data_IF_122598891036
#
_entry.id   IF_122598891036
#
_cell.length_a   1.000
_cell.length_b   1.000
_cell.length_c   1.000
_cell.angle_alpha   90.00
_cell.angle_beta   90.00
_cell.angle_gamma   90.00
#
_symmetry.space_group_name_H-M   'P 1'
#
loop_
_entity.id
_entity.type
_entity.pdbx_description
1 polymer ?
#
# COMPACT_ATOMS: atom_id res chain seq x y z
N UNK A 1 8.79 -9.14 4.23
CA UNK A 1 7.95 -8.56 2.80
C UNK A 1 6.93 -7.95 3.21
N UNK A 2 6.66 -6.81 2.72
CA UNK A 2 4.98 -6.66 2.57
C UNK A 2 4.70 -6.80 1.51
N UNK A 3 3.04 -7.47 1.29
CA UNK A 3 2.14 -7.09 0.30
C UNK A 3 1.67 -6.39 0.07
N UNK A 4 1.52 -5.46 -0.97
CA UNK A 4 0.79 -4.16 -1.28
C UNK A 4 0.33 -4.34 -2.44
N UNK A 5 -1.67 -4.53 -1.96
CA UNK A 5 -3.22 -4.62 -2.85
C UNK A 5 -3.12 -3.46 -2.98
N UNK A 6 -3.56 -3.46 -4.35
CA UNK A 6 -4.20 -2.28 -5.43
C UNK A 6 -5.53 -1.84 -4.86
N UNK A 7 -6.29 -1.09 -4.39
CA UNK A 7 -7.55 -1.41 -4.15
C UNK A 7 -8.55 -0.62 -5.44
N UNK A 8 -8.03 -0.17 -6.14
CA UNK A 8 -8.45 -0.29 -8.05
C UNK A 8 -8.87 -1.30 -8.80
N UNK A 9 -7.88 -1.97 -8.78
CA UNK A 9 -7.97 -3.14 -9.43
C UNK A 9 -7.20 -4.36 -9.23
N UNK A 10 -6.94 -4.36 -7.56
CA UNK A 10 -7.11 -5.55 -6.69
C UNK A 10 -5.33 -6.47 -7.29
N UNK A 11 -4.78 -5.68 -7.95
CA UNK A 11 -3.28 -6.23 -8.68
C UNK A 11 -2.12 -6.21 -6.73
N UNK A 12 -1.69 -7.44 -6.45
CA UNK A 12 -0.89 -7.45 -5.41
C UNK A 12 0.58 -7.59 -5.53
N UNK A 13 1.39 -6.78 -5.01
CA UNK A 13 2.79 -6.48 -5.02
C UNK A 13 3.43 -6.70 -3.88
N UNK A 14 4.30 -8.16 -3.90
CA UNK A 14 5.39 -7.97 -3.08
C UNK A 14 6.71 -7.07 -2.84
N UNK A 15 6.88 -6.53 -1.67
CA UNK A 15 8.16 -5.59 -1.52
C UNK A 15 8.39 -5.16 -0.34
N UNK A 16 9.63 -4.54 -0.53
CA UNK A 16 9.90 -3.83 0.73
C UNK A 16 9.96 -2.35 0.73
N UNK A 17 9.36 -1.60 -0.11
CA UNK A 17 8.76 -0.69 -0.09
C UNK A 17 7.93 -0.07 -1.09
N UNK A 18 6.57 0.38 -0.92
CA UNK A 18 5.40 0.77 -1.16
C UNK A 18 5.59 1.31 -2.70
N UNK A 19 5.40 0.71 -3.36
CA UNK A 19 5.41 1.30 -5.56
C UNK A 19 4.38 2.26 -5.02
N UNK A 20 4.63 3.48 -5.70
CA UNK A 20 4.38 5.11 -6.43
C UNK A 20 2.97 4.27 -7.23
N UNK A 21 3.39 3.47 -7.84
CA UNK A 21 2.10 3.33 -8.75
C UNK A 21 1.82 1.94 -9.46
N UNK A 22 0.34 1.76 -9.25
CA UNK A 22 0.11 0.20 -9.78
C UNK A 22 0.73 -0.09 -10.96
N UNK A 23 1.39 -1.47 -11.26
CA UNK A 23 2.22 -1.87 -12.09
C UNK A 23 0.80 -2.09 -13.07
N UNK A 24 -0.43 -2.82 -12.94
CA UNK A 24 -1.73 -3.12 -13.34
C UNK A 24 -2.18 -1.65 -13.94
N UNK A 25 -2.87 -0.94 -13.37
CA UNK A 25 -3.53 0.43 -13.84
C UNK A 25 -3.02 1.44 -13.50
N UNK A 26 -2.12 1.69 -13.50
CA UNK A 26 -1.41 2.68 -13.80
C UNK A 26 -1.48 4.03 -12.75
N UNK A 27 -2.28 3.91 -11.96
CA UNK A 27 -2.39 4.66 -11.17
C UNK A 27 -1.81 4.72 -9.79
N UNK A 28 -1.91 5.95 -9.45
CA UNK A 28 -0.93 6.93 -8.10
C UNK A 28 -1.64 6.33 -7.07
N UNK A 29 -0.54 6.37 -5.80
CA UNK A 29 -0.99 5.88 -4.68
C UNK A 29 -2.19 5.31 -3.82
N UNK A 30 -2.73 4.39 -5.08
CA UNK A 30 -3.58 3.43 -4.49
C UNK A 30 -3.22 1.78 -3.94
N UNK A 31 -1.71 1.62 -4.06
CA UNK A 31 -1.39 0.27 -3.31
C UNK A 31 -1.21 0.50 -2.02
N UNK A 32 -1.98 -0.68 -0.88
CA UNK A 32 -2.12 -0.36 -0.09
C UNK A 32 -1.67 -1.28 0.73
N UNK A 33 -1.13 -1.65 1.82
CA UNK A 33 0.11 -2.41 2.65
C UNK A 33 -1.28 -3.84 2.90
N UNK A 34 -1.46 -4.92 2.40
CA UNK A 34 -1.88 -6.11 3.16
C UNK A 34 -1.72 -6.45 4.05
N UNK A 35 -2.19 -5.92 5.27
CA UNK A 35 -2.02 -6.66 6.90
C UNK A 35 -2.23 -7.55 7.50
N UNK A 36 -2.54 -8.71 6.66
CA UNK A 36 -2.26 -10.37 6.93
C UNK A 36 -1.06 -10.52 7.46
N UNK A 37 -0.25 -10.34 6.54
CA UNK A 37 1.58 -10.37 7.26
C UNK A 37 2.10 -8.75 7.58
N UNK A 38 1.63 -8.16 8.88
CA UNK A 38 2.83 -7.49 10.23
C UNK A 38 2.05 -6.77 10.81
N UNK A 39 2.11 -7.09 11.87
CA UNK A 39 1.74 -6.69 13.43
C UNK A 39 2.29 -5.10 13.29
N UNK A 40 2.07 -4.09 13.39
CA UNK A 40 2.35 -2.98 14.06
C UNK A 40 3.31 -1.83 12.72
N UNK A 41 2.62 -0.43 13.55
CA UNK A 41 3.05 0.67 12.88
C UNK A 41 1.90 1.11 11.78
N UNK A 42 1.24 2.45 12.48
CA UNK A 42 1.84 3.55 13.45
C UNK A 42 1.82 4.31 12.06
N UNK A 43 0.35 5.17 11.41
CA UNK A 43 1.07 6.56 10.99
C UNK A 43 -0.30 7.64 11.00
N UNK A 44 0.01 7.88 12.09
CA UNK A 44 -0.41 9.73 12.55
C UNK A 44 -0.66 10.43 11.61
N UNK A 45 -1.56 11.06 10.66
CA UNK A 45 -1.84 11.62 9.61
C UNK A 45 -3.05 12.38 9.63
N UNK A 46 -3.33 12.95 11.13
CA UNK A 46 -4.66 13.82 11.25
C UNK A 46 -4.35 14.41 12.56
N UNK A 47 -3.84 15.40 12.38
CA UNK A 47 -3.41 16.88 13.25
C UNK A 47 -2.55 17.89 12.57
N UNK A 48 -3.23 18.59 11.95
CA UNK A 48 -2.71 20.16 11.92
C UNK A 48 -3.60 20.99 10.06
N UNK A 49 -4.77 21.74 10.16
CA UNK A 49 -4.58 22.66 11.32
C UNK A 49 -6.44 22.83 11.42
#
# INVERSE_FOLDING_TARGET
MAIFKCEKCGATKEGRCKPKKCPQCSETGCMVKDESQSSGCGCACKSKK
#
